data_IF_351597055542
#
_entry.id   IF_351597055542
#
_cell.length_a   1.000
_cell.length_b   1.000
_cell.length_c   1.000
_cell.angle_alpha   90.00
_cell.angle_beta   90.00
_cell.angle_gamma   90.00
#
_symmetry.space_group_name_H-M   'P 1'
#
loop_
_entity.id
_entity.type
_entity.pdbx_description
1 polymer ?
#
# COMPACT_ATOMS: atom_id res chain seq x y z
N UNK A 1 34.68 7.67 20.00
CA UNK A 1 34.12 8.47 18.42
C UNK A 1 32.92 8.31 17.77
N UNK A 2 32.22 7.10 17.37
CA UNK A 2 31.01 6.87 16.63
C UNK A 2 30.17 6.75 18.26
N UNK A 3 30.51 6.66 19.26
CA UNK A 3 29.38 6.34 20.77
C UNK A 3 29.78 7.96 20.90
N UNK A 4 30.51 8.75 21.21
CA UNK A 4 30.72 10.09 21.54
C UNK A 4 29.89 11.08 20.68
N UNK A 5 30.27 10.47 19.14
CA UNK A 5 29.55 11.84 17.65
C UNK A 5 28.33 11.52 17.70
N UNK A 6 27.74 10.36 18.45
CA UNK A 6 26.24 9.95 18.60
C UNK A 6 25.70 10.75 19.99
N UNK A 7 26.11 10.50 20.82
CA UNK A 7 25.55 11.31 21.99
C UNK A 7 25.85 12.80 21.76
N UNK A 8 26.28 13.72 21.56
CA UNK A 8 26.70 14.72 20.98
C UNK A 8 25.44 15.22 20.04
N UNK A 9 25.69 14.00 18.73
CA UNK A 9 23.96 14.67 17.95
C UNK A 9 22.82 14.37 18.62
N UNK A 10 22.76 13.36 19.15
CA UNK A 10 21.05 13.12 20.24
C UNK A 10 21.24 14.49 21.03
N UNK A 11 21.71 14.79 22.01
CA UNK A 11 21.64 16.13 23.14
C UNK A 11 21.36 17.01 21.88
N UNK A 12 21.92 17.44 21.15
CA UNK A 12 22.11 18.49 20.12
C UNK A 12 20.47 18.35 19.51
N UNK A 13 20.10 17.56 19.04
CA UNK A 13 18.89 17.11 18.37
C UNK A 13 17.88 17.10 19.19
N UNK A 14 18.20 16.79 21.24
CA UNK A 14 16.86 17.05 21.83
C UNK A 14 17.12 18.13 22.36
N UNK A 15 18.03 19.14 22.28
CA UNK A 15 17.72 20.77 22.55
C UNK A 15 16.78 21.23 21.51
N UNK A 16 17.18 21.09 20.07
CA UNK A 16 16.96 21.75 18.83
C UNK A 16 15.02 21.68 18.75
N UNK A 17 14.88 20.00 19.21
CA UNK A 17 13.50 19.79 19.20
C UNK A 17 12.50 20.24 20.16
N UNK A 18 13.47 20.94 21.48
CA UNK A 18 12.45 21.46 22.35
C UNK A 18 12.52 23.05 22.11
N UNK A 19 13.48 24.01 21.35
CA UNK A 19 13.80 25.03 21.29
C UNK A 19 12.64 25.05 19.98
N UNK A 20 12.30 24.28 18.95
CA UNK A 20 11.21 24.31 17.78
C UNK A 20 10.02 24.16 18.44
N UNK A 21 9.59 23.42 19.27
CA UNK A 21 8.38 23.26 19.66
C UNK A 21 7.83 24.43 20.45
N UNK A 22 8.99 24.75 21.76
CA UNK A 22 8.56 26.37 21.92
C UNK A 22 8.35 27.59 21.34
N UNK A 23 9.07 27.81 20.47
CA UNK A 23 9.05 28.84 19.41
C UNK A 23 8.11 28.69 19.04
N UNK A 24 7.83 27.51 18.10
CA UNK A 24 6.68 27.62 16.88
C UNK A 24 5.22 27.55 18.15
N UNK A 25 5.59 27.16 19.46
CA UNK A 25 4.08 27.59 20.52
C UNK A 25 4.17 28.94 20.42
N UNK A 26 4.93 30.00 21.08
CA UNK A 26 5.00 31.24 20.99
C UNK A 26 4.37 31.75 19.60
N UNK A 27 5.13 31.70 18.36
CA UNK A 27 3.79 31.99 17.54
C UNK A 27 2.87 31.29 16.99
N UNK A 28 2.41 30.28 17.53
CA UNK A 28 1.06 29.90 16.88
C UNK A 28 0.30 31.00 17.96
N UNK A 29 0.76 31.32 19.32
CA UNK A 29 -0.24 32.79 20.20
C UNK A 29 0.40 34.01 19.65
N UNK A 30 0.89 34.56 18.55
CA UNK A 30 1.11 35.90 17.85
C UNK A 30 1.53 36.69 18.73
N UNK A 31 2.38 36.16 19.65
CA UNK A 31 3.50 36.94 20.56
C UNK A 31 4.40 37.61 19.75
N UNK A 32 4.48 39.19 19.99
CA UNK A 32 5.43 39.93 19.54
C UNK A 32 7.33 40.15 20.52
N UNK A 33 8.05 38.98 19.33
CA UNK A 33 9.06 38.75 20.07
C UNK A 33 9.79 37.46 19.26
N UNK A 34 9.42 36.81 18.13
CA UNK A 34 9.90 35.70 17.46
C UNK A 34 10.82 36.35 16.59
N UNK A 35 12.62 35.91 16.51
CA UNK A 35 13.20 35.97 15.87
C UNK A 35 13.27 34.79 14.84
N UNK A 36 12.33 35.12 13.53
CA UNK A 36 12.11 33.42 12.59
C UNK A 36 13.30 33.53 11.56
N UNK A 37 14.32 34.02 11.91
CA UNK A 37 15.65 33.56 11.19
C UNK A 37 16.70 32.48 11.97
N UNK A 38 16.26 32.94 12.87
CA UNK A 38 16.86 32.07 14.05
C UNK A 38 16.39 30.45 14.22
N UNK A 39 15.07 30.57 14.15
CA UNK A 39 14.49 29.43 14.08
C UNK A 39 14.50 28.36 13.14
N UNK A 40 14.89 29.02 11.59
CA UNK A 40 15.17 28.53 10.56
C UNK A 40 16.32 27.62 10.33
N UNK A 41 17.58 28.38 11.57
CA UNK A 41 18.73 27.59 11.36
C UNK A 41 18.56 26.18 12.47
N UNK A 42 17.26 26.81 13.26
CA UNK A 42 17.54 25.66 14.29
C UNK A 42 17.06 24.16 13.87
N UNK A 43 16.10 24.49 13.08
CA UNK A 43 15.22 24.11 12.59
C UNK A 43 15.84 22.79 11.34
N UNK A 44 17.08 23.77 9.89
CA UNK A 44 17.84 22.89 9.55
C UNK A 44 18.66 21.42 10.17
N UNK A 45 19.38 22.39 11.26
CA UNK A 45 20.23 21.77 12.08
C UNK A 45 19.55 20.37 12.92
N UNK A 46 18.71 20.31 13.00
CA UNK A 46 17.73 19.50 13.50
C UNK A 46 17.49 17.96 12.56
N UNK A 47 17.37 18.75 11.32
CA UNK A 47 17.18 17.95 10.11
C UNK A 47 17.92 17.44 9.90
N UNK A 48 19.15 17.91 10.00
CA UNK A 48 20.74 16.88 10.08
C UNK A 48 20.97 16.30 10.69
N UNK A 49 20.74 16.62 12.08
CA UNK A 49 21.11 15.81 13.10
C UNK A 49 20.32 14.74 12.86
N UNK A 50 18.72 14.28 12.74
CA UNK A 50 17.92 13.69 12.23
C UNK A 50 18.64 12.64 11.57
N UNK A 51 19.16 13.18 10.48
CA UNK A 51 19.78 11.94 9.24
C UNK A 51 21.05 11.64 9.87
N UNK A 52 21.80 12.04 10.93
CA UNK A 52 23.17 11.55 11.56
C UNK A 52 23.28 10.61 12.25
N UNK A 53 21.77 10.79 12.88
CA UNK A 53 21.46 9.88 14.03
C UNK A 53 20.87 8.40 13.33
N UNK A 54 19.79 8.79 12.85
CA UNK A 54 19.91 7.67 11.33
C UNK A 54 20.85 6.86 11.10
N UNK A 55 21.67 7.60 10.22
CA UNK A 55 23.05 6.86 9.74
C UNK A 55 23.90 6.32 11.12
N UNK A 56 23.93 6.69 12.21
CA UNK A 56 24.65 6.18 13.31
C UNK A 56 24.23 5.00 13.43
N UNK A 57 22.81 4.89 13.70
CA UNK A 57 21.82 3.88 14.31
C UNK A 57 22.04 2.91 13.16
N UNK A 58 21.74 2.49 12.00
CA UNK A 58 21.74 1.86 10.92
C UNK A 58 22.98 1.20 10.28
N UNK A 59 24.19 1.89 10.36
CA UNK A 59 25.16 1.78 9.97
C UNK A 59 26.79 1.67 11.27
N UNK A 60 26.24 2.11 12.08
CA UNK A 60 27.02 1.88 13.40
C UNK A 60 26.99 0.69 14.16
N UNK A 61 25.71 -0.05 14.21
CA UNK A 61 25.78 -1.16 14.61
C UNK A 61 25.29 -2.32 13.67
N UNK A 62 25.79 -3.58 13.78
CA UNK A 62 25.26 -4.85 13.41
C UNK A 62 24.02 -4.87 13.61
N UNK A 63 23.10 -5.76 12.42
CA UNK A 63 21.94 -5.74 12.50
C UNK A 63 21.52 -6.73 13.30
N UNK A 64 20.60 -6.50 14.87
CA UNK A 64 19.95 -7.44 15.58
C UNK A 64 19.36 -8.61 15.05
N UNK A 65 18.67 -8.35 13.73
CA UNK A 65 18.25 -9.64 12.63
C UNK A 65 19.43 -10.63 12.73
N UNK A 66 20.67 -10.47 12.63
CA UNK A 66 21.43 -11.32 12.63
C UNK A 66 22.21 -11.43 13.91
N UNK A 67 22.62 -10.71 14.53
CA UNK A 67 23.30 -10.85 16.35
C UNK A 67 22.96 -10.97 17.12
N UNK A 68 21.00 -11.18 17.48
CA UNK A 68 20.27 -10.92 18.51
C UNK A 68 21.18 -9.88 19.44
N UNK A 69 21.91 -8.97 19.08
CA UNK A 69 22.63 -7.97 20.31
C UNK A 69 21.53 -6.63 19.77
N UNK A 70 21.00 -6.91 21.46
CA UNK A 70 19.98 -4.89 21.34
C UNK A 70 21.16 -4.27 21.11
N UNK A 71 20.21 -2.79 20.35
CA UNK A 71 20.87 -1.95 20.08
C UNK A 71 20.25 -0.74 20.89
N UNK A 72 20.76 -0.69 22.00
CA UNK A 72 20.44 0.34 22.93
C UNK A 72 20.03 1.63 22.58
N UNK A 73 20.67 2.53 21.53
CA UNK A 73 20.21 3.47 21.04
C UNK A 73 18.58 3.56 20.00
N UNK A 74 18.12 2.19 19.84
CA UNK A 74 16.99 2.56 19.11
C UNK A 74 15.92 2.66 20.51
N UNK A 75 16.03 2.13 21.52
CA UNK A 75 15.01 2.31 22.65
C UNK A 75 15.28 3.17 23.39
N UNK A 76 16.14 4.35 22.98
CA UNK A 76 16.63 6.15 23.37
C UNK A 76 15.84 6.82 22.63
N UNK A 77 16.36 6.29 21.04
CA UNK A 77 15.51 7.43 19.56
C UNK A 77 13.94 7.35 19.20
N UNK A 78 14.07 6.05 19.37
CA UNK A 78 12.66 6.11 18.11
C UNK A 78 11.21 6.40 19.37
N UNK A 79 11.14 6.22 20.89
CA UNK A 79 10.48 7.03 21.67
C UNK A 79 10.13 8.37 21.46
N UNK A 80 11.27 8.64 21.49
CA UNK A 80 11.25 10.66 21.49
C UNK A 80 11.08 10.89 20.22
N UNK A 81 11.39 10.13 19.47
CA UNK A 81 11.07 10.93 17.47
C UNK A 81 9.65 10.45 17.50
N UNK A 82 8.95 9.68 18.06
CA UNK A 82 7.64 9.84 17.93
C UNK A 82 6.78 10.27 18.98
N UNK A 83 7.56 11.05 20.26
CA UNK A 83 6.55 11.91 20.40
C UNK A 83 6.83 13.33 19.95
N UNK A 84 8.11 13.73 19.34
CA UNK A 84 8.30 14.54 18.15
C UNK A 84 7.01 14.77 16.77
N UNK A 85 7.08 13.65 16.65
CA UNK A 85 6.08 13.79 15.77
C UNK A 85 4.57 14.47 16.08
N UNK A 86 4.29 13.42 16.96
CA UNK A 86 3.07 13.77 18.02
C UNK A 86 2.94 15.35 18.39
N UNK A 87 3.90 15.77 18.88
CA UNK A 87 3.95 17.54 19.04
C UNK A 87 3.76 18.17 17.86
N UNK A 88 4.65 17.82 16.76
CA UNK A 88 4.50 18.68 15.50
C UNK A 88 2.92 18.44 14.76
N UNK A 89 2.59 17.07 14.93
CA UNK A 89 1.03 17.33 14.18
C UNK A 89 0.24 18.29 15.15
N UNK A 90 0.10 18.29 16.47
CA UNK A 90 -0.42 19.13 17.71
C UNK A 90 -0.27 20.52 16.96
N UNK A 91 1.22 21.08 16.52
CA UNK A 91 1.13 22.53 16.31
C UNK A 91 0.87 22.58 15.01
N UNK A 92 0.68 21.34 13.50
CA UNK A 92 0.57 21.70 12.53
C UNK A 92 -1.04 22.33 12.54
N UNK A 93 -2.29 21.54 13.23
CA UNK A 93 -3.27 22.17 13.29
C UNK A 93 -3.35 23.51 13.63
N UNK A 94 -2.53 24.18 14.35
CA UNK A 94 -2.76 25.36 14.76
C UNK A 94 -2.49 26.45 13.51
N UNK A 95 -1.37 26.02 12.92
CA UNK A 95 -0.54 26.54 11.66
C UNK A 95 -1.46 26.54 10.35
N UNK A 96 -2.46 26.40 9.91
CA UNK A 96 -2.88 25.56 8.43
C UNK A 96 -2.62 27.05 7.38
N UNK A 97 -3.62 28.24 8.24
CA UNK A 97 -3.40 28.87 7.40
C UNK A 97 -2.79 30.50 7.75
N UNK A 98 -1.97 30.55 8.70
CA UNK A 98 -1.15 31.52 9.59
C UNK A 98 0.00 31.48 9.10
N UNK A 99 0.66 30.36 8.27
CA UNK A 99 2.20 30.30 8.71
C UNK A 99 2.49 28.98 7.25
N UNK A 100 2.67 29.14 6.19
CA UNK A 100 2.48 28.35 5.51
C UNK A 100 4.01 27.68 5.56
N UNK A 101 5.42 28.59 5.53
CA UNK A 101 6.38 27.81 5.55
C UNK A 101 7.04 27.29 7.00
N UNK A 102 6.38 27.17 8.23
CA UNK A 102 6.32 26.39 9.11
C UNK A 102 5.38 25.42 9.05
N UNK A 103 4.23 25.35 8.55
CA UNK A 103 3.36 24.25 8.51
C UNK A 103 4.29 23.23 7.18
N UNK A 104 4.70 23.45 6.45
CA UNK A 104 5.24 22.70 5.39
C UNK A 104 6.41 22.26 6.29
N UNK A 105 7.59 22.73 6.93
CA UNK A 105 8.71 22.34 7.35
C UNK A 105 8.21 20.84 9.23
N UNK A 106 6.81 21.29 9.59
CA UNK A 106 6.27 20.24 10.27
C UNK A 106 5.60 19.42 9.60
N UNK A 107 5.33 19.05 8.38
CA UNK A 107 5.01 18.22 7.76
C UNK A 107 6.18 17.09 6.81
N UNK A 108 7.23 18.27 6.62
CA UNK A 108 8.56 17.39 6.46
C UNK A 108 9.04 16.81 7.28
N UNK A 109 9.46 17.39 8.50
CA UNK A 109 9.57 16.84 9.61
C UNK A 109 8.89 15.62 10.63
N UNK A 110 7.67 15.27 10.15
CA UNK A 110 6.94 14.01 10.76
C UNK A 110 7.28 13.00 9.72
N UNK A 111 7.58 13.68 8.11
CA UNK A 111 7.51 12.39 7.20
C UNK A 111 8.99 11.73 7.57
N UNK A 112 9.88 13.13 7.71
CA UNK A 112 11.47 12.73 8.26
C UNK A 112 11.41 11.64 9.31
N UNK A 113 10.87 11.57 10.17
CA UNK A 113 10.74 11.28 11.52
C UNK A 113 10.32 10.08 11.50
N UNK A 114 9.24 9.67 10.33
CA UNK A 114 8.59 8.50 10.40
C UNK A 114 9.13 7.68 9.23
N UNK A 115 9.86 8.01 8.30
CA UNK A 115 10.92 7.44 7.20
C UNK A 115 12.29 6.59 8.23
N UNK A 116 12.43 7.53 9.15
CA UNK A 116 14.12 6.78 9.92
C UNK A 116 12.94 6.15 11.13
N UNK A 117 11.85 5.98 11.52
CA UNK A 117 11.46 4.59 12.34
C UNK A 117 11.06 3.60 11.30
N UNK A 118 11.03 3.69 10.31
CA UNK A 118 10.81 2.87 9.05
C UNK A 118 11.59 2.32 9.13
N UNK A 119 13.18 2.63 8.63
CA UNK A 119 14.56 2.23 8.30
C UNK A 119 15.12 1.79 9.84
N UNK A 120 14.79 2.36 10.60
CA UNK A 120 15.46 1.87 11.94
C UNK A 120 14.71 0.00 12.06
N UNK A 121 13.77 0.43 11.89
CA UNK A 121 12.22 -1.16 12.41
C UNK A 121 13.18 -2.16 10.94
N UNK A 122 13.59 -1.66 9.96
CA UNK A 122 13.70 -3.11 8.87
C UNK A 122 15.51 -3.16 9.23
N UNK A 123 16.38 -2.07 10.08
CA UNK A 123 17.82 -2.45 10.11
C UNK A 123 17.80 -3.57 11.74
N UNK A 124 17.02 -3.57 12.23
CA UNK A 124 17.18 -3.11 13.95
C UNK A 124 15.58 -3.92 14.38
N UNK A 125 15.03 -5.07 13.63
CA UNK A 125 13.72 -5.32 14.03
C UNK A 125 13.46 -6.33 15.38
N UNK A 126 14.27 -6.34 16.16
CA UNK A 126 14.49 -7.55 17.64
C UNK A 126 14.47 -6.18 18.53
N UNK A 127 15.30 -5.10 18.44
CA UNK A 127 15.39 -3.97 19.24
C UNK A 127 13.99 -2.87 19.25
N UNK A 128 13.56 -3.12 18.07
CA UNK A 128 12.35 -1.95 17.37
C UNK A 128 11.17 -2.57 18.47
N UNK A 129 10.93 -4.28 18.09
CA UNK A 129 10.48 -4.89 18.60
C UNK A 129 9.84 -5.20 20.06
N UNK A 130 10.74 -4.30 20.86
CA UNK A 130 10.70 -3.98 22.29
C UNK A 130 9.37 -3.30 22.32
N UNK A 131 8.45 -3.72 23.51
CA UNK A 131 7.14 -3.14 24.28
C UNK A 131 7.16 -1.71 24.49
N UNK A 132 8.29 -1.36 24.58
CA UNK A 132 8.23 0.30 24.72
C UNK A 132 8.60 1.15 23.22
N UNK A 133 8.91 0.71 22.43
CA UNK A 133 9.08 1.17 21.04
C UNK A 133 7.75 0.99 20.14
N UNK A 134 7.73 -0.36 19.77
CA UNK A 134 6.94 -1.15 19.01
C UNK A 134 5.21 -0.57 18.92
N UNK A 135 5.33 -1.03 20.65
CA UNK A 135 3.74 -0.85 21.00
C UNK A 135 3.25 0.81 20.87
N UNK A 136 3.81 1.44 20.85
CA UNK A 136 3.36 3.23 20.95
C UNK A 136 3.23 3.45 19.12
N UNK A 137 4.49 3.01 18.72
CA UNK A 137 4.63 3.72 17.31
C UNK A 137 3.67 2.90 16.66
N UNK A 138 3.23 1.18 16.86
CA UNK A 138 2.31 0.63 16.21
C UNK A 138 1.09 1.37 16.17
N UNK A 139 0.54 1.63 17.73
CA UNK A 139 -0.71 2.19 18.01
C UNK A 139 -1.07 3.53 17.36
N UNK A 140 -0.26 4.20 17.42
CA UNK A 140 -0.13 6.10 16.54
C UNK A 140 -0.13 5.69 14.94
N UNK A 141 0.11 4.50 14.60
CA UNK A 141 0.14 4.70 13.13
C UNK A 141 -0.98 4.16 12.89
N UNK A 142 -1.65 2.95 13.81
CA UNK A 142 -3.09 2.58 13.64
C UNK A 142 -4.04 3.49 13.73
N UNK A 143 -3.64 3.77 14.79
CA UNK A 143 -4.76 5.42 15.08
C UNK A 143 -4.88 6.45 13.83
N UNK A 144 -4.09 6.51 13.46
CA UNK A 144 -4.06 7.66 12.88
C UNK A 144 -4.75 7.14 11.41
N UNK A 145 -4.54 5.60 10.82
CA UNK A 145 -5.10 5.08 9.52
C UNK A 145 -6.64 5.02 9.74
N UNK A 146 -7.12 4.30 11.31
CA UNK A 146 -8.60 3.94 11.44
C UNK A 146 -9.34 5.41 11.29
N UNK A 147 -8.75 6.31 12.21
CA UNK A 147 -9.51 7.76 13.10
C UNK A 147 -8.39 8.84 12.57
N UNK A 148 -8.18 8.83 11.15
CA UNK A 148 -7.92 10.41 10.21
C UNK A 148 -8.58 11.55 10.84
N UNK A 149 -7.72 12.50 12.00
CA UNK A 149 -8.47 14.19 11.67
C UNK A 149 -8.68 14.51 10.91
N UNK A 150 -9.94 15.27 10.20
CA UNK A 150 -10.21 16.06 9.80
C UNK A 150 -8.77 17.08 9.19
N UNK A 151 -8.08 18.06 9.78
CA UNK A 151 -7.26 18.77 9.35
C UNK A 151 -6.12 17.59 8.80
N UNK A 152 -5.96 16.61 8.93
CA UNK A 152 -5.00 15.96 8.41
C UNK A 152 -5.36 15.30 6.72
N UNK A 153 -6.06 15.48 6.25
CA UNK A 153 -6.67 15.01 5.33
C UNK A 153 -5.53 15.56 4.16
N UNK A 154 -5.24 16.62 3.56
CA UNK A 154 -4.15 16.95 2.95
C UNK A 154 -2.77 16.52 3.07
N UNK A 155 -2.82 15.95 4.41
CA UNK A 155 -1.45 15.03 4.52
C UNK A 155 -1.34 13.98 4.34
N UNK A 156 -1.46 13.49 2.94
CA UNK A 156 -1.22 12.29 2.50
C UNK A 156 -0.02 11.23 2.87
N UNK A 157 1.28 11.99 2.74
CA UNK A 157 2.31 10.90 2.69
C UNK A 157 2.59 10.85 4.18
N UNK A 158 1.98 11.63 5.35
CA UNK A 158 1.99 10.99 6.84
C UNK A 158 1.08 9.84 6.58
N UNK A 159 0.26 9.21 6.44
CA UNK A 159 -0.52 8.39 6.06
C UNK A 159 0.03 6.94 5.05
N UNK A 160 1.14 7.21 4.36
CA UNK A 160 1.37 6.29 3.41
C UNK A 160 2.80 6.07 4.21
N UNK A 161 3.27 6.82 5.35
CA UNK A 161 4.40 7.06 5.84
C UNK A 161 3.85 5.53 7.00
N UNK A 162 3.07 5.90 7.52
CA UNK A 162 2.37 5.16 8.64
C UNK A 162 1.90 3.58 8.16
N UNK A 163 1.26 3.69 6.69
CA UNK A 163 0.65 2.54 6.44
C UNK A 163 2.35 1.57 5.89
N UNK A 164 3.04 2.25 5.60
CA UNK A 164 4.54 1.32 5.19
C UNK A 164 5.04 1.23 6.63
N UNK A 165 5.15 1.65 7.65
CA UNK A 165 5.47 1.42 9.12
C UNK A 165 4.80 0.09 9.18
N UNK A 166 3.30 0.15 9.07
CA UNK A 166 2.51 -1.04 9.86
C UNK A 166 2.85 -2.22 8.47
N UNK A 167 2.78 -2.19 7.45
CA UNK A 167 3.15 -3.01 6.60
C UNK A 167 4.81 -3.94 6.97
N UNK A 168 5.72 -2.75 7.02
CA UNK A 168 7.15 -3.50 7.23
C UNK A 168 7.04 -4.08 8.50
N UNK A 169 6.29 -3.68 9.31
CA UNK A 169 6.14 -4.63 10.55
C UNK A 169 5.48 -5.93 10.56
N UNK A 170 3.87 -6.32 9.84
CA UNK A 170 3.62 -7.14 9.66
C UNK A 170 4.29 -8.12 8.34
N UNK A 171 5.02 -7.95 7.98
CA UNK A 171 5.34 -8.32 6.90
C UNK A 171 7.37 -9.03 6.77
N UNK A 172 7.46 -8.50 8.44
CA UNK A 172 8.70 -8.88 9.29
C UNK A 172 8.93 -10.59 9.30
N UNK A 173 10.20 -10.76 8.80
CA UNK A 173 10.01 -12.63 8.35
C UNK A 173 10.62 -12.88 9.64
N UNK A 174 11.75 -11.56 10.53
CA UNK A 174 11.91 -11.98 11.93
C UNK A 174 11.03 -12.24 13.26
N UNK A 175 9.93 -11.38 12.95
CA UNK A 175 8.97 -11.81 13.74
C UNK A 175 7.66 -12.99 13.67
N UNK A 176 8.00 -13.75 12.50
CA UNK A 176 7.03 -14.87 12.18
C UNK A 176 8.08 -16.07 12.73
N UNK A 177 7.19 -16.61 13.51
CA UNK A 177 8.01 -18.66 13.74
C UNK A 177 9.05 -19.02 12.28
N UNK A 178 10.06 -19.49 13.04
CA UNK A 178 10.59 -20.11 12.84
C UNK A 178 10.44 -21.60 12.99
N UNK A 179 9.72 -22.61 11.83
CA UNK A 179 9.49 -23.76 11.96
C UNK A 179 10.89 -24.28 12.05
N UNK A 180 11.60 -25.00 12.80
CA UNK A 180 12.91 -25.93 12.78
C UNK A 180 12.89 -26.75 12.09
N UNK A 181 13.31 -26.87 11.02
CA UNK A 181 13.81 -28.20 9.96
C UNK A 181 14.79 -28.11 9.68
N UNK A 182 16.17 -28.67 10.70
CA UNK A 182 17.36 -29.64 10.19
C UNK A 182 18.22 -29.75 11.65
N UNK A 183 18.80 -30.73 11.79
CA UNK A 183 20.11 -31.06 13.12
C UNK A 183 20.89 -30.10 12.24
N UNK A 184 20.93 -29.13 13.76
CA UNK A 184 22.07 -28.21 13.93
C UNK A 184 22.93 -28.32 14.99
N UNK A 185 24.46 -27.73 14.63
CA UNK A 185 25.31 -27.59 16.03
C UNK A 185 25.09 -26.37 17.09
N UNK A 186 25.68 -26.90 18.52
CA UNK A 186 25.45 -26.33 19.44
C UNK A 186 24.69 -24.60 19.68
N UNK A 187 25.73 -24.32 18.99
CA UNK A 187 26.02 -22.82 19.05
C UNK A 187 25.13 -22.01 18.36
N UNK A 188 24.50 -22.94 16.77
CA UNK A 188 23.32 -22.66 16.45
C UNK A 188 21.94 -22.70 16.83
N UNK A 189 22.01 -24.05 17.86
CA UNK A 189 20.82 -24.04 18.67
C UNK A 189 20.57 -23.11 19.93
N UNK A 190 21.50 -22.65 20.09
CA UNK A 190 21.38 -21.58 20.89
C UNK A 190 21.14 -20.52 20.75
N UNK A 191 21.21 -19.44 19.30
CA UNK A 191 20.81 -18.45 18.44
C UNK A 191 19.47 -18.75 18.23
N UNK A 192 19.24 -19.85 17.56
CA UNK A 192 17.66 -20.00 17.28
C UNK A 192 16.70 -20.15 18.36
N UNK A 193 17.39 -20.44 19.42
CA UNK A 193 16.24 -20.66 20.69
C UNK A 193 16.19 -18.89 21.35
N UNK A 194 17.75 -18.11 20.89
CA UNK A 194 17.59 -16.74 21.39
C UNK A 194 16.50 -15.74 20.03
N UNK A 195 16.71 -16.53 19.05
CA UNK A 195 16.02 -16.11 17.80
C UNK A 195 14.25 -16.12 17.93
N UNK A 196 13.88 -17.88 18.17
CA UNK A 196 12.04 -17.48 18.59
C UNK A 196 11.81 -16.85 19.68
N UNK A 197 13.01 -16.82 20.97
CA UNK A 197 12.52 -16.57 22.34
C UNK A 197 11.91 -14.82 21.49
N UNK A 198 12.67 -14.21 21.08
CA UNK A 198 12.65 -12.63 20.84
C UNK A 198 11.35 -12.54 19.71
N UNK A 199 11.06 -13.31 18.54
CA UNK A 199 9.49 -13.25 17.76
C UNK A 199 8.52 -13.30 18.74
N UNK A 200 8.65 -14.44 19.54
CA UNK A 200 7.34 -14.49 20.57
C UNK A 200 7.32 -13.46 21.27
N UNK A 201 8.41 -12.70 22.10
CA UNK A 201 8.19 -11.63 22.52
C UNK A 201 6.94 -10.65 21.75
N UNK A 202 7.92 -10.17 20.88
CA UNK A 202 7.21 -9.25 19.30
C UNK A 202 5.70 -9.51 19.04
N UNK A 203 5.42 -11.13 18.90
CA UNK A 203 4.10 -11.60 18.65
C UNK A 203 3.39 -11.45 19.44
N UNK A 204 3.63 -11.40 20.88
CA UNK A 204 2.85 -10.95 22.11
C UNK A 204 2.08 -9.41 22.10
N UNK A 205 2.99 -8.58 21.66
CA UNK A 205 3.04 -7.25 21.51
C UNK A 205 2.06 -7.34 20.45
N UNK A 206 2.22 -7.95 18.80
CA UNK A 206 1.54 -7.34 18.24
C UNK A 206 0.03 -8.00 18.23
N UNK A 207 -0.21 -9.37 18.86
CA UNK A 207 -1.46 -9.62 18.92
C UNK A 207 -2.68 -8.92 20.20
N UNK A 208 -1.79 -7.87 21.10
CA UNK A 208 -2.23 -7.05 21.93
C UNK A 208 -2.66 -5.72 21.29
N UNK A 209 -2.13 -5.56 20.17
CA UNK A 209 -2.25 -4.20 19.24
C UNK A 209 -3.34 -4.22 18.37
N UNK A 210 -3.12 -5.52 17.97
CA UNK A 210 -4.51 -5.98 16.69
C UNK A 210 -4.87 -7.13 17.57
N UNK A 211 -6.00 -7.35 18.55
CA UNK A 211 -6.69 -8.02 18.28
C UNK A 211 -7.97 -7.80 17.22
N UNK A 212 -8.92 -9.18 17.12
CA UNK A 212 -10.14 -9.25 16.02
C UNK A 212 -10.64 -8.54 15.62
N UNK A 213 -10.82 -7.37 16.39
CA UNK A 213 -12.11 -6.24 16.08
C UNK A 213 -11.23 -5.21 14.84
N UNK A 214 -9.91 -5.03 15.98
CA UNK A 214 -9.15 -3.66 15.17
C UNK A 214 -8.33 -3.77 13.94
N UNK A 215 -8.52 -5.38 13.85
CA UNK A 215 -8.18 -5.75 12.31
C UNK A 215 -9.24 -6.03 11.48
N UNK A 216 -10.53 -6.45 11.98
CA UNK A 216 -11.37 -6.16 11.10
C UNK A 216 -11.70 -4.95 10.70
N UNK A 217 -12.15 -3.68 11.71
CA UNK A 217 -11.98 -2.42 11.69
C UNK A 217 -10.86 -1.83 10.52
N UNK A 218 -9.61 -2.23 10.73
CA UNK A 218 -8.67 -1.64 9.98
C UNK A 218 -8.68 -2.28 8.51
N UNK A 219 -9.44 -3.48 8.16
CA UNK A 219 -9.64 -3.79 7.26
C UNK A 219 -10.53 -3.27 6.08
N UNK A 220 -12.15 -2.87 6.38
CA UNK A 220 -12.76 -2.27 6.65
C UNK A 220 -12.33 -0.89 6.34
N UNK A 221 -11.55 -0.12 6.69
CA UNK A 221 -11.15 1.07 6.83
C UNK A 221 -10.24 1.20 5.39
N UNK A 222 -9.34 0.35 4.93
CA UNK A 222 -8.96 0.38 4.34
C UNK A 222 -9.66 0.42 2.71
N UNK A 223 -10.67 -0.60 3.09
CA UNK A 223 -11.70 -0.66 1.84
C UNK A 223 -12.16 0.70 1.38
N UNK A 224 -12.84 0.71 2.72
CA UNK A 224 -14.21 2.04 2.11
C UNK A 224 -13.51 3.24 2.67
N UNK A 225 -12.44 3.30 2.11
CA UNK A 225 -11.91 5.09 2.55
C UNK A 225 -10.68 4.93 1.76
N UNK A 226 -9.42 4.51 1.53
CA UNK A 226 -8.51 4.50 0.76
C UNK A 226 -8.30 3.79 -0.07
N UNK A 227 -9.09 2.65 -0.60
CA UNK A 227 -9.49 2.36 -1.87
C UNK A 227 -10.49 2.80 -2.72
N UNK A 228 -11.19 3.25 -2.18
CA UNK A 228 -12.29 4.44 -2.75
C UNK A 228 -11.50 5.60 -3.76
N UNK A 229 -11.74 5.78 -4.88
CA UNK A 229 -11.05 6.63 -5.93
C UNK A 229 -12.33 8.63 -5.07
N UNK A 230 -11.21 9.26 -5.06
CA UNK A 230 -11.58 10.52 -4.81
C UNK A 230 -11.85 11.23 -6.10
N UNK A 231 -12.72 12.17 -5.95
CA UNK A 231 -12.96 13.26 -7.42
C UNK A 231 -11.94 13.66 -7.77
N UNK A 232 -10.54 13.78 -7.35
CA UNK A 232 -9.50 14.47 -7.66
C UNK A 232 -8.70 12.76 -8.65
N UNK A 233 -8.88 11.59 -7.95
CA UNK A 233 -8.81 11.26 -8.89
C UNK A 233 -8.99 10.74 -10.11
N UNK A 234 -10.21 10.65 -10.17
CA UNK A 234 -11.70 10.37 -11.29
C UNK A 234 -11.18 11.62 -12.48
N UNK A 235 -11.00 12.83 -11.52
CA UNK A 235 -10.29 13.85 -12.62
C UNK A 235 -9.27 13.73 -13.53
N UNK A 236 -8.04 13.19 -12.53
CA UNK A 236 -6.76 13.33 -13.39
C UNK A 236 -6.78 11.65 -14.22
N UNK A 237 -8.25 10.84 -14.20
CA UNK A 237 -7.97 9.74 -14.92
C UNK A 237 -8.46 10.12 -16.18
N UNK A 238 -9.42 11.03 -16.08
CA UNK A 238 -10.48 11.64 -17.11
C UNK A 238 -9.43 12.26 -18.00
N UNK A 239 -8.58 13.08 -17.28
CA UNK A 239 -7.61 14.28 -18.17
C UNK A 239 -6.51 13.15 -18.71
N UNK A 240 -6.18 12.39 -18.41
CA UNK A 240 -4.94 11.14 -18.65
C UNK A 240 -5.28 9.71 -17.92
N UNK A 241 -6.10 8.68 -18.95
CA UNK A 241 -5.90 7.54 -18.50
C UNK A 241 -4.76 6.94 -18.60
N UNK A 242 -4.24 7.17 -19.27
CA UNK A 242 -2.61 6.27 -19.85
C UNK A 242 -2.05 6.31 -18.31
N UNK A 243 -1.53 7.45 -17.97
CA UNK A 243 -0.83 8.40 -16.24
C UNK A 243 -1.17 7.99 -15.27
N UNK A 244 -2.93 7.69 -15.30
CA UNK A 244 -3.47 7.45 -14.19
C UNK A 244 -3.15 5.72 -14.20
N UNK A 245 -3.52 4.48 -15.10
CA UNK A 245 -3.35 3.61 -15.17
C UNK A 245 -1.47 3.02 -14.58
N UNK A 246 -0.69 3.85 -14.41
CA UNK A 246 0.69 3.33 -14.13
C UNK A 246 0.77 4.18 -12.62
N UNK A 247 0.10 4.74 -12.67
CA UNK A 247 -0.24 5.65 -10.86
C UNK A 247 -0.65 4.69 -9.92
N UNK A 248 -1.03 3.75 -10.49
CA UNK A 248 -1.92 2.88 -9.64
C UNK A 248 -1.37 1.79 -9.65
N UNK A 249 0.27 1.42 -10.24
CA UNK A 249 0.84 0.28 -10.17
C UNK A 249 1.49 0.50 -8.76
N UNK A 250 1.31 -1.24 -8.43
CA UNK A 250 1.47 -1.81 -6.80
C UNK A 250 2.88 -1.42 -6.71
N UNK A 251 4.01 -1.37 -7.13
CA UNK A 251 5.66 -0.48 -7.62
C UNK A 251 5.76 0.86 -6.69
N UNK A 252 4.33 1.78 -7.09
CA UNK A 252 4.48 2.96 -6.11
C UNK A 252 4.07 2.87 -5.14
N UNK A 253 4.03 1.92 -3.96
CA UNK A 253 3.08 1.75 -2.89
C UNK A 253 3.49 2.69 -1.82
N UNK A 254 5.19 3.19 -1.99
CA UNK A 254 5.38 4.12 -1.41
C UNK A 254 5.36 5.19 -1.79
N UNK A 255 4.86 5.72 -2.63
CA UNK A 255 4.85 7.65 -2.86
C UNK A 255 2.97 7.32 -3.03
N UNK A 256 1.92 6.59 -3.75
CA UNK A 256 0.78 6.96 -3.50
C UNK A 256 0.14 6.43 -2.63
N UNK A 257 -1.18 7.15 -1.98
CA UNK A 257 -1.82 6.67 -1.03
C UNK A 257 -2.73 5.05 -1.24
N UNK A 258 -3.65 5.37 -2.17
CA UNK A 258 -4.22 3.90 -2.37
C UNK A 258 -3.39 2.90 -2.50
N UNK A 259 -2.27 2.79 -3.49
CA UNK A 259 -1.62 1.70 -3.81
C UNK A 259 -0.96 1.64 -2.04
N UNK A 260 -0.42 2.18 -1.57
CA UNK A 260 0.13 1.80 -0.09
C UNK A 260 -0.85 1.35 0.26
N UNK A 261 -2.41 1.68 0.97
CA UNK A 261 -3.15 0.78 1.66
C UNK A 261 -3.55 -0.49 0.89
N UNK A 262 -3.40 -0.64 -0.85
CA UNK A 262 -3.37 -1.89 -1.47
C UNK A 262 -2.46 -3.15 -1.10
N UNK A 263 -1.16 -2.73 -0.90
CA UNK A 263 -0.28 -2.99 0.18
C UNK A 263 -0.05 -3.40 1.60
N UNK A 264 -0.90 -2.63 1.99
CA UNK A 264 -0.74 -3.23 3.72
C UNK A 264 -2.17 -4.16 3.79
N UNK A 265 -3.28 -4.11 3.01
CA UNK A 265 -4.21 -4.56 2.92
C UNK A 265 -3.76 -6.30 2.70
N UNK A 266 -2.89 -6.28 1.46
CA UNK A 266 -2.79 -7.65 0.97
C UNK A 266 -2.04 -8.58 2.19
N UNK A 267 -1.17 -7.83 3.09
CA UNK A 267 -0.15 -7.90 4.25
C UNK A 267 -1.31 -8.47 5.04
N UNK A 268 -2.09 -7.81 5.61
CA UNK A 268 -2.57 -7.38 6.86
C UNK A 268 -3.88 -9.27 6.12
N UNK A 269 -4.06 -9.19 4.92
CA UNK A 269 -4.58 -10.71 4.51
C UNK A 269 -3.75 -12.10 4.56
N UNK A 270 -2.76 -11.90 4.15
CA UNK A 270 -1.70 -13.02 4.73
C UNK A 270 -1.54 -13.32 5.91
N UNK A 271 -1.48 -12.21 6.99
CA UNK A 271 -1.51 -12.91 8.20
C UNK A 271 -3.12 -13.10 9.09
N UNK A 272 -3.98 -12.81 8.27
CA UNK A 272 -6.06 -13.10 9.11
C UNK A 272 -6.53 -13.37 7.99
N UNK A 273 -6.41 -14.15 6.91
CA UNK A 273 -7.42 -14.25 6.02
C UNK A 273 -8.12 -15.02 6.27
N UNK A 274 -8.88 -16.25 6.92
CA UNK A 274 -9.65 -16.85 7.55
C UNK A 274 -10.59 -15.85 8.04
N UNK A 275 -10.01 -14.70 9.31
CA UNK A 275 -10.79 -13.75 9.80
C UNK A 275 -11.81 -12.84 8.77
N UNK A 276 -10.42 -12.48 7.43
CA UNK A 276 -10.93 -11.14 6.79
C UNK A 276 -11.86 -11.48 5.29
N UNK A 277 -11.75 -13.01 5.16
CA UNK A 277 -12.69 -13.73 4.07
C UNK A 277 -14.32 -13.01 3.89
N UNK A 278 -14.54 -13.88 5.15
CA UNK A 278 -15.83 -13.05 5.31
C UNK A 278 -16.58 -11.95 5.12
N UNK A 279 -15.47 -10.98 5.72
CA UNK A 279 -15.91 -9.64 5.97
C UNK A 279 -15.82 -8.97 4.49
N UNK A 280 -14.75 -9.48 3.76
CA UNK A 280 -14.64 -8.89 2.27
C UNK A 280 -15.75 -9.49 1.15
N UNK A 281 -16.09 -10.56 1.35
CA UNK A 281 -17.26 -11.22 0.72
C UNK A 281 -18.80 -10.20 0.93
N UNK A 282 -18.56 -9.80 2.30
CA UNK A 282 -19.98 -9.87 3.08
C UNK A 282 -19.59 -8.08 2.39
N UNK A 283 -19.01 -6.94 2.49
CA UNK A 283 -18.47 -5.93 1.95
C UNK A 283 -18.66 -6.12 0.37
N UNK A 284 -18.18 -6.92 -0.83
CA UNK A 284 -18.50 -7.15 -2.02
C UNK A 284 -19.93 -7.29 -2.40
N UNK A 285 -20.71 -8.18 -1.92
CA UNK A 285 -22.04 -8.34 -1.55
C UNK A 285 -22.82 -7.30 -1.36
N UNK A 286 -22.60 -6.02 -0.44
CA UNK A 286 -23.20 -4.83 -0.40
C UNK A 286 -22.85 -4.12 -1.61
N UNK A 287 -21.95 -3.69 -1.94
CA UNK A 287 -21.20 -3.10 -3.17
C UNK A 287 -21.87 -3.37 -4.40
N UNK A 288 -22.25 -4.76 -4.95
CA UNK A 288 -22.60 -5.07 -5.66
C UNK A 288 -24.29 -4.86 -5.13
N UNK A 289 -24.96 -5.08 -4.33
CA UNK A 289 -26.37 -5.01 -4.00
C UNK A 289 -26.42 -3.47 -4.21
N UNK A 290 -26.04 -2.44 -3.91
CA UNK A 290 -26.42 -0.92 -3.79
C UNK A 290 -26.26 0.02 -4.79
N UNK A 291 -25.34 -0.52 -5.54
CA UNK A 291 -25.34 0.01 -6.99
C UNK A 291 -25.90 -0.15 -7.98
N UNK A 292 -26.88 0.72 -8.42
CA UNK A 292 -28.07 0.39 -9.46
C UNK A 292 -27.13 0.03 -10.89
N UNK A 293 -28.40 -0.56 -11.43
CA UNK A 293 -27.80 -1.16 -12.71
C UNK A 293 -27.73 0.25 -13.88
N UNK A 294 -28.25 1.04 -13.73
CA UNK A 294 -28.70 2.53 -14.78
C UNK A 294 -27.68 3.48 -13.83
N UNK A 295 -26.63 3.10 -13.99
CA UNK A 295 -25.23 4.16 -13.74
C UNK A 295 -25.46 5.68 -14.48
N UNK A 296 -26.03 6.53 -14.00
CA UNK A 296 -25.89 7.88 -14.54
C UNK A 296 -24.77 9.05 -14.13
N UNK A 297 -24.76 8.53 -12.83
CA UNK A 297 -23.18 9.72 -12.75
C UNK A 297 -22.42 8.53 -11.58
N UNK A 298 -20.96 9.10 -11.52
CA UNK A 298 -20.10 8.43 -10.49
C UNK A 298 -20.56 8.91 -9.07
N UNK A 299 -21.16 8.31 -8.30
CA UNK A 299 -21.16 8.40 -6.85
C UNK A 299 -20.58 7.74 -5.97
N UNK A 300 -21.29 7.61 -5.13
CA UNK A 300 -20.16 7.08 -3.97
C UNK A 300 -20.46 5.88 -4.21
N UNK A 301 -21.48 4.80 -4.70
CA UNK A 301 -21.98 3.95 -4.34
C UNK A 301 -20.89 3.25 -5.72
N UNK A 302 -20.95 3.69 -6.93
CA UNK A 302 -20.11 3.10 -7.31
C UNK A 302 -18.24 3.00 -7.17
N UNK A 303 -18.15 3.72 -6.41
CA UNK A 303 -16.80 4.61 -6.08
C UNK A 303 -16.45 3.19 -4.79
N UNK A 304 -17.47 2.67 -4.37
CA UNK A 304 -17.53 1.43 -3.48
C UNK A 304 -17.53 0.33 -4.18
N UNK A 305 -18.26 -0.07 -4.89
CA UNK A 305 -17.74 -0.93 -5.85
C UNK A 305 -16.76 -1.21 -6.58
N UNK A 306 -15.93 -0.11 -6.58
CA UNK A 306 -14.64 -0.24 -7.69
C UNK A 306 -13.63 -0.59 -6.32
N UNK A 307 -13.84 0.14 -5.23
CA UNK A 307 -13.18 -0.19 -3.95
C UNK A 307 -13.01 -2.06 -3.50
N UNK A 308 -14.71 -2.16 -3.44
CA UNK A 308 -14.44 -3.81 -3.33
C UNK A 308 -14.12 -4.89 -4.42
N UNK A 309 -14.21 -4.40 -5.52
CA UNK A 309 -13.46 -5.08 -6.33
C UNK A 309 -12.27 -5.42 -6.77
N UNK A 310 -11.18 -3.79 -6.53
CA UNK A 310 -9.87 -4.13 -5.83
C UNK A 310 -9.57 -5.15 -4.92
N UNK A 311 -10.41 -5.14 -3.89
CA UNK A 311 -10.46 -5.99 -2.83
C UNK A 311 -10.58 -6.82 -2.96
N UNK A 312 -11.77 -7.22 -3.85
CA UNK A 312 -11.51 -8.59 -3.67
C UNK A 312 -10.38 -9.48 -5.46
N UNK A 313 -10.02 -8.55 -5.79
CA UNK A 313 -8.96 -8.96 -6.79
C UNK A 313 -7.61 -9.62 -6.47
N UNK A 314 -7.53 -8.66 -5.66
CA UNK A 314 -5.85 -8.85 -4.94
C UNK A 314 -6.00 -10.15 -3.88
N UNK A 315 -6.93 -10.55 -2.70
CA UNK A 315 -6.30 -12.09 -2.41
C UNK A 315 -7.13 -12.59 -2.54
N UNK A 316 -7.14 -13.06 -4.36
CA UNK A 316 -8.11 -14.27 -4.93
C UNK A 316 -7.67 -15.66 -4.15
N UNK A 317 -6.70 -16.15 -4.13
CA UNK A 317 -6.10 -17.06 -3.44
C UNK A 317 -6.97 -17.72 -2.20
N UNK A 318 -7.02 -16.69 -0.74
CA UNK A 318 -7.91 -17.30 0.15
C UNK A 318 -9.13 -17.21 -0.51
N UNK A 319 -9.65 -15.72 -0.91
CA UNK A 319 -11.23 -15.67 -1.03
C UNK A 319 -11.97 -16.82 -2.03
N UNK A 320 -11.33 -17.49 -3.04
CA UNK A 320 -11.98 -18.40 -3.08
C UNK A 320 -12.69 -19.27 -2.69
N UNK A 321 -12.27 -19.47 -1.65
CA UNK A 321 -12.53 -20.40 -0.26
C UNK A 321 -13.97 -20.04 0.03
N UNK A 322 -14.32 -18.81 -0.01
CA UNK A 322 -15.98 -18.28 -0.08
C UNK A 322 -16.10 -17.62 -0.90
N UNK A 323 -15.78 -17.47 -2.03
CA UNK A 323 -16.14 -16.93 -3.20
C UNK A 323 -16.20 -17.89 -4.46
N UNK A 324 -17.25 -18.20 -5.31
CA UNK A 324 -17.23 -18.77 -6.56
C UNK A 324 -17.05 -17.80 -7.51
N UNK A 325 -15.75 -18.17 -8.40
CA UNK A 325 -15.67 -17.11 -9.47
C UNK A 325 -16.84 -17.34 -10.39
N UNK A 326 -17.44 -18.40 -10.90
CA UNK A 326 -18.20 -18.76 -12.15
C UNK A 326 -19.47 -18.06 -11.21
N UNK A 327 -20.04 -18.40 -10.10
CA UNK A 327 -20.85 -17.54 -9.80
C UNK A 327 -21.08 -15.92 -9.38
N UNK A 328 -19.86 -15.65 -9.58
CA UNK A 328 -19.87 -14.25 -9.63
C UNK A 328 -19.80 -13.62 -10.84
N UNK A 329 -19.31 -14.36 -11.47
CA UNK A 329 -19.00 -13.88 -13.14
C UNK A 329 -20.77 -14.17 -13.66
N UNK A 330 -20.75 -14.93 -13.68
CA UNK A 330 -22.30 -15.22 -14.23
C UNK A 330 -23.43 -14.13 -13.32
N UNK A 331 -23.35 -14.12 -12.27
CA UNK A 331 -24.36 -13.28 -11.11
C UNK A 331 -24.07 -11.74 -11.84
N UNK A 332 -23.14 -10.96 -11.97
CA UNK A 332 -22.50 -9.70 -11.88
C UNK A 332 -21.66 -9.41 -13.28
N UNK A 333 -20.19 -10.06 -12.95
CA UNK A 333 -19.36 -9.54 -13.84
C UNK A 333 -19.89 -9.32 -15.31
N UNK A 334 -20.66 -10.23 -15.65
CA UNK A 334 -20.55 -10.62 -17.27
C UNK A 334 -21.96 -9.51 -18.07
N UNK A 335 -22.60 -9.37 -16.66
CA UNK A 335 -23.62 -8.29 -16.68
C UNK A 335 -23.29 -6.54 -17.27
N UNK A 336 -22.40 -6.40 -15.89
CA UNK A 336 -21.37 -5.38 -16.15
C UNK A 336 -20.52 -4.90 -17.05
N UNK A 337 -19.91 -5.70 -17.93
CA UNK A 337 -19.18 -5.65 -19.22
C UNK A 337 -19.79 -5.38 -20.04
N UNK A 338 -21.29 -6.09 -20.33
CA UNK A 338 -22.06 -6.03 -21.48
C UNK A 338 -22.96 -3.98 -21.34
N UNK A 339 -22.73 -3.80 -19.98
CA UNK A 339 -23.09 -2.21 -20.39
C UNK A 339 -22.35 -1.51 -20.64
N UNK A 340 -22.97 -0.63 -21.51
CA UNK A 340 -21.60 0.34 -22.74
C UNK A 340 -21.93 1.81 -22.22
N UNK A 341 -22.41 1.91 -20.95
CA UNK A 341 -22.40 3.43 -20.10
C UNK A 341 -20.88 3.68 -19.99
N UNK A 342 -20.33 5.17 -20.27
CA UNK A 342 -18.96 5.67 -20.47
C UNK A 342 -18.71 5.65 -18.56
N UNK A 343 -19.52 5.77 -18.33
CA UNK A 343 -18.90 5.93 -16.49
C UNK A 343 -18.59 3.76 -15.93
N UNK A 344 -19.32 2.76 -16.68
CA UNK A 344 -19.02 2.15 -16.14
C UNK A 344 -17.29 1.74 -16.52
N UNK A 345 -16.64 2.56 -17.52
CA UNK A 345 -15.52 2.04 -17.46
C UNK A 345 -15.02 1.67 -15.84
N UNK A 346 -14.80 2.36 -15.15
CA UNK A 346 -14.52 2.36 -13.72
C UNK A 346 -14.63 0.79 -13.36
N UNK A 347 -16.00 0.33 -13.62
CA UNK A 347 -15.38 -1.46 -13.18
C UNK A 347 -15.16 -1.65 -13.81
N UNK A 348 -15.14 -1.55 -15.61
CA UNK A 348 -15.32 -2.23 -16.32
C UNK A 348 -13.24 -2.46 -16.06
N UNK A 349 -12.62 -1.34 -16.14
CA UNK A 349 -11.06 -1.56 -14.89
C UNK A 349 -11.40 -2.63 -14.33
N UNK A 350 -11.64 -3.11 -13.70
CA UNK A 350 -12.07 -3.59 -12.62
C UNK A 350 -12.32 -5.36 -12.22
N UNK A 351 -13.31 -5.51 -13.84
CA UNK A 351 -13.33 -6.78 -13.97
C UNK A 351 -12.07 -7.29 -14.47
N UNK A 352 -11.66 -6.41 -15.87
CA UNK A 352 -10.13 -6.83 -16.43
C UNK A 352 -9.38 -7.08 -15.28
N UNK A 353 -9.66 -6.68 -14.10
CA UNK A 353 -8.20 -7.12 -13.03
C UNK A 353 -8.52 -7.86 -12.73
N UNK A 354 -9.71 -8.33 -11.69
CA UNK A 354 -10.31 -9.57 -11.80
C UNK A 354 -10.26 -10.53 -12.49
N UNK A 355 -10.30 -10.61 -14.00
CA UNK A 355 -9.94 -11.61 -14.67
C UNK A 355 -8.98 -11.91 -14.81
N UNK A 356 -8.14 -11.08 -15.06
CA UNK A 356 -6.25 -11.41 -14.69
C UNK A 356 -5.56 -12.35 -13.60
N UNK A 357 -7.03 -11.62 -12.75
CA UNK A 357 -5.37 -11.97 -11.36
C UNK A 357 -6.55 -13.72 -10.76
N UNK A 358 -7.54 -13.89 -11.30
CA UNK A 358 -8.29 -14.79 -10.91
C UNK A 358 -8.23 -15.91 -11.61
N UNK A 359 -6.93 -16.23 -12.30
CA UNK A 359 -6.35 -17.09 -13.43
C UNK A 359 -6.93 -18.46 -12.82
N UNK A 360 -6.12 -18.93 -11.50
CA UNK A 360 -6.10 -20.21 -11.34
C UNK A 360 -7.53 -20.47 -10.62
N UNK A 361 -8.75 -19.60 -10.67
CA UNK A 361 -9.92 -20.04 -10.48
C UNK A 361 -10.62 -20.28 -11.72
N UNK A 362 -10.13 -19.74 -12.55
CA UNK A 362 -11.01 -19.81 -13.92
C UNK A 362 -11.21 -21.23 -14.58
N UNK A 363 -11.92 -22.67 -14.87
CA UNK A 363 -12.13 -23.43 -15.06
C UNK A 363 -12.61 -23.51 -16.74
N UNK A 364 -12.41 -24.67 -16.96
CA UNK A 364 -12.53 -25.02 -18.65
C UNK A 364 -13.74 -24.28 -18.65
N UNK A 365 -14.97 -24.33 -18.40
CA UNK A 365 -16.53 -23.82 -18.89
C UNK A 365 -16.45 -22.25 -18.98
N UNK A 366 -15.69 -21.78 -18.17
CA UNK A 366 -15.44 -20.47 -17.93
C UNK A 366 -14.14 -19.72 -18.76
N UNK A 367 -13.35 -20.29 -19.38
CA UNK A 367 -12.48 -20.05 -20.48
C UNK A 367 -12.56 -19.00 -21.29
N UNK A 368 -13.59 -19.44 -22.02
CA UNK A 368 -14.02 -18.96 -22.99
C UNK A 368 -15.01 -17.35 -23.05
N UNK A 369 -16.02 -17.39 -21.86
CA UNK A 369 -16.57 -16.57 -21.76
C UNK A 369 -15.46 -15.46 -21.10
N UNK A 370 -14.62 -15.54 -20.36
CA UNK A 370 -13.46 -14.72 -19.81
C UNK A 370 -13.05 -14.11 -21.32
N UNK A 371 -11.84 -14.70 -21.74
CA UNK A 371 -12.05 -14.31 -22.94
C UNK A 371 -12.23 -13.65 -23.90
N UNK A 372 -14.09 -13.65 -23.94
CA UNK A 372 -14.77 -12.90 -25.02
C UNK A 372 -15.01 -11.66 -24.24
N UNK A 373 -15.09 -11.26 -22.54
CA UNK A 373 -14.76 -10.35 -22.00
C UNK A 373 -13.36 -9.59 -21.77
N UNK A 374 -12.86 -10.45 -21.76
CA UNK A 374 -11.40 -9.27 -22.11
C UNK A 374 -10.47 -8.70 -22.98
N UNK A 375 -11.23 -9.72 -24.20
CA UNK A 375 -11.45 -8.75 -25.60
C UNK A 375 -12.55 -7.63 -26.22
N UNK A 376 -13.52 -7.93 -25.43
CA UNK A 376 -14.43 -6.88 -25.52
C UNK A 376 -13.69 -5.67 -24.73
N UNK A 377 -13.41 -5.39 -23.51
CA UNK A 377 -12.85 -4.81 -22.28
C UNK A 377 -11.86 -3.83 -23.71
N UNK A 378 -10.59 -4.95 -24.05
CA UNK A 378 -9.55 -4.19 -24.82
C UNK A 378 -9.76 -3.27 -26.34
N UNK A 379 -11.27 -3.71 -26.37
CA UNK A 379 -12.09 -2.65 -27.79
C UNK A 379 -12.37 -1.36 -26.93
N UNK A 380 -12.69 -1.16 -25.93
CA UNK A 380 -12.98 0.21 -25.58
C UNK A 380 -12.20 1.28 -25.75
N UNK A 381 -12.97 2.44 -25.69
CA UNK A 381 -12.60 3.72 -25.98
C UNK A 381 -11.20 3.61 -24.38
N UNK A 382 -12.23 3.90 -23.56
CA UNK A 382 -11.12 4.46 -22.32
C UNK A 382 -9.50 3.58 -22.35
N UNK A 383 -8.23 4.38 -22.23
CA UNK A 383 -6.91 3.83 -22.50
C UNK A 383 -6.72 2.88 -21.06
N UNK A 384 -6.93 3.20 -19.81
CA UNK A 384 -6.53 2.88 -19.01
C UNK A 384 -7.59 1.31 -18.49
N UNK A 385 -8.60 1.28 -19.06
CA UNK A 385 -9.47 -0.32 -19.41
C UNK A 385 -8.74 -1.25 -20.33
N UNK A 386 -8.12 -0.18 -21.66
CA UNK A 386 -7.72 -1.21 -22.64
C UNK A 386 -6.16 -1.62 -22.00
N UNK A 387 -5.68 -1.18 -21.40
CA UNK A 387 -4.52 -1.49 -20.77
C UNK A 387 -4.25 -3.01 -19.56
N UNK A 388 -5.32 -2.02 -19.03
CA UNK A 388 -5.65 -3.15 -17.82
C UNK A 388 -6.38 -4.84 -18.45
N UNK A 389 -6.83 -4.48 -19.50
CA UNK A 389 -7.38 -5.88 -19.60
C UNK A 389 -6.34 -6.71 -20.98
N UNK A 390 -5.50 -5.93 -21.39
CA UNK A 390 -3.81 -6.28 -22.24
C UNK A 390 -3.20 -7.10 -21.55
N UNK A 391 -2.91 -6.12 -20.15
CA UNK A 391 -1.88 -6.89 -18.80
C UNK A 391 -3.11 -8.31 -18.41
N UNK A 392 -4.13 -8.44 -18.24
CA UNK A 392 -4.39 -9.23 -17.85
C UNK A 392 -5.03 -10.59 -18.96
N UNK A 393 -4.83 -10.33 -19.99
CA UNK A 393 -5.20 -10.68 -21.39
C UNK A 393 -3.84 -11.86 -21.79
N UNK A 394 -2.63 -11.22 -20.94
CA UNK A 394 -1.22 -11.55 -21.22
C UNK A 394 -0.92 -12.47 -20.18
N UNK A 395 -1.27 -12.61 -18.91
CA UNK A 395 -1.25 -13.39 -18.40
C UNK A 395 -2.28 -14.53 -18.44
N UNK A 396 -3.38 -14.91 -18.87
CA UNK A 396 -3.87 -15.80 -19.59
C UNK A 396 -2.97 -16.64 -20.61
N UNK A 397 -2.50 -16.05 -21.42
CA UNK A 397 -1.42 -16.56 -22.33
C UNK A 397 -0.34 -16.70 -22.24
N UNK A 398 0.05 -16.74 -20.74
CA UNK A 398 1.46 -17.09 -20.44
C UNK A 398 1.10 -18.50 -19.33
N UNK A 399 -0.53 -18.26 -19.00
CA UNK A 399 -0.74 -19.50 -18.24
C UNK A 399 -0.53 -20.68 -18.81
N UNK A 400 -0.13 -21.95 -17.99
CA UNK A 400 -0.41 -23.61 -18.43
C UNK A 400 -1.96 -24.03 -19.60
N UNK A 401 -2.74 -23.61 -18.82
CA UNK A 401 -3.97 -23.72 -18.94
C UNK A 401 -4.52 -23.24 -20.23
N UNK A 402 -3.70 -22.42 -20.64
CA UNK A 402 -4.53 -21.28 -21.77
C UNK A 402 -5.00 -22.34 -23.41
N UNK A 403 -6.44 -22.15 -23.80
CA UNK A 403 -6.88 -23.07 -24.85
C UNK A 403 -7.03 -22.46 -26.11
N UNK A 404 -5.95 -22.44 -27.02
CA UNK A 404 -6.22 -22.31 -28.34
C UNK A 404 -7.31 -22.37 -28.97
N UNK A 405 -8.33 -23.41 -28.67
CA UNK A 405 -9.38 -23.73 -29.44
C UNK A 405 -10.39 -22.82 -28.76
N UNK A 406 -10.28 -22.62 -27.36
CA UNK A 406 -11.44 -21.31 -26.98
C UNK A 406 -11.36 -19.99 -27.44
N UNK A 407 -10.02 -19.74 -27.96
CA UNK A 407 -9.52 -18.72 -28.06
C UNK A 407 -9.74 -18.24 -29.61
N UNK A 408 -9.53 -19.11 -30.72
CA UNK A 408 -9.42 -19.26 -31.61
C UNK A 408 -9.89 -17.82 -32.88
N UNK A 409 -10.99 -17.97 -32.69
CA UNK A 409 -12.03 -16.69 -33.51
C UNK A 409 -11.96 -15.56 -32.53
N UNK A 410 -11.79 -15.20 -31.12
CA UNK A 410 -10.95 -14.00 -31.13
C UNK A 410 -10.02 -13.87 -31.24
N UNK A 411 -8.97 -13.79 -31.81
CA UNK A 411 -8.04 -14.09 -32.46
C UNK A 411 -7.18 -12.61 -32.95
N UNK A 412 -8.00 -12.67 -34.09
CA UNK A 412 -8.38 -11.36 -35.23
C UNK A 412 -7.92 -10.05 -34.32
N UNK A 413 -9.43 -10.08 -33.54
CA UNK A 413 -10.11 -8.82 -33.18
C UNK A 413 -8.94 -8.84 -31.76
N UNK A 414 -8.49 -9.62 -31.25
CA UNK A 414 -7.62 -9.06 -30.14
C UNK A 414 -6.29 -8.20 -30.68
N UNK A 415 -5.94 -9.23 -31.70
CA UNK A 415 -4.82 -8.75 -32.78
C UNK A 415 -4.48 -7.45 -32.70
N UNK A 416 -5.88 -7.05 -33.52
CA UNK A 416 -6.23 -5.59 -33.76
C UNK A 416 -6.38 -4.57 -33.09
N UNK A 417 -6.87 -5.25 -32.16
CA UNK A 417 -6.99 -4.26 -30.72
C UNK A 417 -5.78 -4.35 -30.21
N UNK A 418 -4.98 -4.78 -29.63
CA UNK A 418 -3.50 -4.94 -29.24
C UNK A 418 -2.27 -3.57 -30.45
N UNK A 419 -2.70 -4.23 -31.27
CA UNK A 419 -1.88 -2.99 -32.38
C UNK A 419 -2.66 -1.38 -32.17
N UNK A 420 -3.86 -1.51 -32.19
CA UNK A 420 -4.48 -0.14 -31.94
C UNK A 420 -4.01 0.47 -30.66
N UNK A 421 -3.72 -0.09 -29.62
CA UNK A 421 -2.55 -0.04 -28.24
C UNK A 421 -2.07 0.64 -28.31
N UNK A 422 -1.01 -0.12 -29.17
CA UNK A 422 0.22 0.44 -29.34
C UNK A 422 1.01 1.54 -29.94
N UNK A 423 -0.27 1.76 -31.20
CA UNK A 423 -0.33 2.99 -31.53
C UNK A 423 -1.00 3.96 -30.69
N UNK A 424 -2.20 3.61 -30.35
CA UNK A 424 -2.90 5.19 -29.55
C UNK A 424 -1.97 5.48 -27.51
N UNK A 425 -1.13 4.51 -27.46
CA UNK A 425 -0.49 4.84 -26.06
C UNK A 425 0.94 5.40 -26.31
N UNK A 426 1.38 6.27 -25.80
CA UNK A 426 2.51 7.83 -25.57
C UNK A 426 3.58 7.07 -24.73
N UNK A 427 3.12 6.61 -23.43
CA UNK A 427 4.44 5.90 -22.70
C UNK A 427 4.74 4.76 -23.27
N UNK A 428 6.34 4.64 -22.72
CA UNK A 428 7.25 3.32 -22.92
C UNK A 428 6.46 2.11 -22.95
N UNK A 429 6.43 2.18 -21.14
CA UNK A 429 5.51 1.46 -20.65
C UNK A 429 4.60 0.63 -20.86
N UNK A 430 3.55 1.20 -21.60
CA UNK A 430 2.24 1.01 -22.28
C UNK A 430 2.56 0.03 -23.20
N UNK A 431 3.64 0.77 -24.85
CA UNK A 431 3.87 0.49 -25.61
C UNK A 431 4.64 -0.75 -25.64
N UNK A 432 5.39 -1.25 -24.29
CA UNK A 432 6.25 -2.97 -23.95
C UNK A 432 4.99 -3.59 -24.00
N UNK A 433 4.21 -3.24 -23.08
CA UNK A 433 2.98 -4.07 -22.35
C UNK A 433 2.33 -4.06 -23.40
N UNK A 434 2.07 -3.85 -24.56
CA UNK A 434 0.74 -3.94 -25.65
C UNK A 434 1.69 -5.21 -26.85
N UNK A 435 3.18 -4.49 -27.28
CA UNK A 435 4.34 -5.71 -27.28
C UNK A 435 4.15 -6.74 -26.92
N UNK A 436 4.49 -6.90 -25.67
CA UNK A 436 4.20 -8.59 -24.98
C UNK A 436 2.94 -9.35 -25.32
N UNK A 437 2.12 -8.45 -25.16
CA UNK A 437 0.58 -9.07 -25.47
C UNK A 437 0.79 -9.58 -26.34
N UNK A 438 0.67 -8.92 -27.64
CA UNK A 438 1.16 -9.34 -29.24
C UNK A 438 1.97 -10.42 -29.17
N UNK A 439 3.45 -10.35 -28.67
CA UNK A 439 4.08 -11.68 -28.60
C UNK A 439 4.22 -12.97 -27.82
N UNK A 440 2.62 -12.80 -26.79
CA UNK A 440 2.17 -13.84 -26.33
C UNK A 440 1.24 -14.25 -26.96
N UNK A 441 0.47 -13.67 -27.82
CA UNK A 441 -0.36 -14.14 -28.82
C UNK A 441 0.50 -15.16 -29.85
N UNK A 442 1.20 -14.22 -30.68
CA UNK A 442 1.98 -15.09 -31.27
C UNK A 442 3.04 -16.56 -31.10
N UNK A 443 3.37 -16.78 -29.78
CA UNK A 443 4.17 -17.47 -29.49
C UNK A 443 2.73 -18.58 -29.16
N UNK A 444 1.52 -18.55 -29.03
CA UNK A 444 0.73 -19.92 -28.49
C UNK A 444 -0.01 -19.86 -29.82
N UNK A 445 -0.14 -18.92 -30.82
CA UNK A 445 -1.25 -19.47 -32.27
C UNK A 445 -0.11 -20.10 -32.64
N UNK A 446 -1.05 -21.48 -33.18
CA UNK A 446 0.45 -22.30 -34.15
C UNK A 446 0.30 -22.02 -35.99
N UNK A 447 -0.96 -21.58 -35.92
CA UNK A 447 -1.37 -21.21 -37.74
C UNK A 447 -1.43 -19.82 -37.59
N UNK A 448 -0.47 -19.23 -38.26
CA UNK A 448 -0.15 -17.61 -38.74
C UNK A 448 -1.44 -18.07 -40.14
N UNK A 449 -2.86 -17.12 -39.59
CA UNK A 449 -3.63 -16.83 -40.81
C UNK A 449 -3.03 -15.86 -41.99
#
# INVERSE_FOLDING_TARGET
IASQFFEYSWELWQIDVQNILHGFSVLAQDTSGFHRDDAFFTCERWILCSKIIRQLIISGFPSDAKSIQEVQPVKKVCPSMLVAVQSFLQLYSSFQEKHPKFSEFLKQGCIKLMKILLAIQQRHPFSFGDQHVLGPVMDFCLNKIINPEPDLSPFEELFIQCMSLVKSVLECKDYKQVLAGRVMDDKLVTLHEMKKNASNSVAGVLASLLPNERVVLLCIVLIRRYFVLTVADVEEWFQNPESFYHEQDAVLWSERLRPCAEALYIVLFENHGQLLGPVVVSILKEAMNVCPSSVVEIGPQLLLKDAAYSAAAYVYYELSNYLSFRDWFNGALSSEVMNNHPNMRIVHRKVALILGQWISEIKEDMRRPVYCALVKLLQEDDLCVRLTASRSLYFHLDDGNFSEQDFSDLLPICWDACFKLEEDALEFDSKVQAINTISGLINRTTEIF
#
